data_IF_206005086014
#
_entry.id   IF_206005086014
#
_cell.length_a   1.000
_cell.length_b   1.000
_cell.length_c   1.000
_cell.angle_alpha   90.00
_cell.angle_beta   90.00
_cell.angle_gamma   90.00
#
_symmetry.space_group_name_H-M   'P 1'
#
loop_
_entity.id
_entity.type
_entity.pdbx_description
1 polymer ?
#
# COMPACT_ATOMS: atom_id res chain seq x y z
N UNK A 1 -25.81 -12.36 44.64
CA UNK A 1 -25.89 -12.01 42.97
C UNK A 1 -25.27 -10.95 42.62
N UNK A 2 -23.78 -10.91 41.69
CA UNK A 2 -23.07 -9.95 41.15
C UNK A 2 -22.97 -10.35 39.81
N UNK A 3 -23.47 -8.83 39.70
CA UNK A 3 -23.96 -8.73 38.23
C UNK A 3 -22.64 -8.04 37.15
N UNK A 4 -22.58 -9.37 36.44
CA UNK A 4 -21.17 -9.18 35.48
C UNK A 4 -21.38 -7.72 34.31
N UNK A 5 -20.46 -7.34 34.47
CA UNK A 5 -20.22 -6.20 33.46
C UNK A 5 -18.76 -6.42 32.21
N UNK A 6 -19.31 -7.41 31.69
CA UNK A 6 -18.70 -7.16 30.57
C UNK A 6 -18.53 -6.30 29.25
N UNK A 7 -17.07 -5.75 29.47
CA UNK A 7 -17.07 -4.58 28.21
C UNK A 7 -16.41 -5.21 26.95
N UNK A 8 -17.45 -5.38 26.08
CA UNK A 8 -16.80 -5.87 24.62
C UNK A 8 -16.56 -4.53 24.20
N UNK A 9 -15.07 -4.62 23.42
CA UNK A 9 -14.28 -3.73 23.13
C UNK A 9 -14.33 -4.37 21.68
N UNK A 10 -15.03 -3.82 20.58
CA UNK A 10 -15.08 -3.96 19.64
C UNK A 10 -14.27 -2.97 18.66
N UNK A 11 -12.85 -4.13 18.18
CA UNK A 11 -12.23 -3.79 17.39
C UNK A 11 -13.08 -3.14 16.06
N UNK A 12 -13.04 -2.36 15.67
CA UNK A 12 -13.67 -2.06 14.39
C UNK A 12 -11.93 -1.63 13.55
N UNK A 13 -11.78 -2.11 12.60
CA UNK A 13 -10.92 -2.44 11.69
C UNK A 13 -10.58 -1.16 10.70
N UNK A 14 -10.37 0.27 11.60
CA UNK A 14 -10.45 1.13 10.54
C UNK A 14 -9.74 0.90 9.26
N UNK A 15 -10.40 0.77 8.21
CA UNK A 15 -9.41 1.35 6.78
C UNK A 15 -9.48 2.39 6.64
N UNK A 16 -7.72 2.47 6.32
CA UNK A 16 -7.36 3.57 6.23
C UNK A 16 -7.35 4.52 4.94
N UNK A 17 -8.64 5.15 5.32
CA UNK A 17 -9.10 6.17 3.89
C UNK A 17 -8.07 7.19 4.24
N UNK A 18 -7.63 7.17 2.87
CA UNK A 18 -6.69 8.83 2.10
C UNK A 18 -7.85 9.76 1.37
N UNK A 19 -8.28 10.91 1.80
CA UNK A 19 -8.67 12.03 1.31
C UNK A 19 -7.76 12.39 0.07
N UNK A 20 -8.02 12.21 -1.14
CA UNK A 20 -7.09 12.42 -1.88
C UNK A 20 -7.53 13.86 -2.95
N UNK A 21 -7.52 15.25 -3.13
CA UNK A 21 -7.42 16.20 -3.93
C UNK A 21 -7.11 16.24 -5.12
N UNK A 22 -7.30 16.56 -6.55
CA UNK A 22 -6.48 16.46 -7.64
C UNK A 22 -7.50 15.62 -8.79
N UNK A 23 -6.90 15.51 -9.56
CA UNK A 23 -7.25 15.16 -11.43
C UNK A 23 -6.48 13.51 -11.19
N UNK A 24 -6.97 12.71 -12.15
CA UNK A 24 -6.71 11.98 -12.28
C UNK A 24 -5.52 11.24 -12.57
N UNK A 25 -4.64 12.03 -13.75
CA UNK A 25 -3.11 12.27 -13.74
C UNK A 25 -2.19 12.62 -12.62
N UNK A 26 -2.72 13.65 -11.71
CA UNK A 26 -2.06 13.98 -10.61
C UNK A 26 -3.04 14.66 -9.59
N UNK A 27 -2.45 13.96 -8.01
CA UNK A 27 -3.85 13.93 -7.19
C UNK A 27 -2.77 13.99 -5.81
N UNK A 28 -2.81 14.50 -4.81
CA UNK A 28 -2.59 14.70 -3.11
C UNK A 28 -3.45 14.33 -2.76
N UNK A 29 -2.70 13.25 -2.03
CA UNK A 29 -3.55 12.35 -0.80
C UNK A 29 -3.02 12.66 1.09
N UNK A 30 -3.70 12.80 2.01
CA UNK A 30 -3.65 12.72 3.30
C UNK A 30 -4.43 11.47 3.70
N UNK A 31 -4.04 10.76 4.41
CA UNK A 31 -4.41 9.80 5.38
C UNK A 31 -4.49 9.88 6.62
N UNK A 32 -5.40 9.03 7.27
CA UNK A 32 -5.21 8.95 8.63
C UNK A 32 -4.57 9.05 9.71
N UNK A 33 -2.83 8.67 9.19
CA UNK A 33 -1.98 8.68 10.06
C UNK A 33 -1.37 9.48 9.90
N UNK A 34 -1.35 10.63 9.14
CA UNK A 34 -0.88 11.98 8.94
C UNK A 34 0.37 11.98 8.00
N UNK A 35 0.13 11.22 7.36
CA UNK A 35 1.18 11.09 6.16
C UNK A 35 0.57 11.46 4.94
N UNK A 36 1.31 11.97 4.06
CA UNK A 36 0.79 13.37 3.08
C UNK A 36 1.80 12.66 1.76
N UNK A 37 1.11 12.84 0.65
CA UNK A 37 1.60 11.59 -0.55
C UNK A 37 0.92 12.35 -1.95
N UNK A 38 1.70 12.42 -3.03
CA UNK A 38 1.30 12.78 -4.14
C UNK A 38 2.02 11.96 -5.15
N UNK A 39 0.50 11.25 -5.90
CA UNK A 39 0.83 10.57 -6.66
C UNK A 39 0.07 10.85 -8.25
N UNK A 40 1.53 10.69 -9.17
CA UNK A 40 1.67 11.13 -10.72
C UNK A 40 1.25 9.42 -11.48
N UNK A 41 -0.10 9.66 -12.69
CA UNK A 41 0.05 8.76 -12.99
C UNK A 41 -0.06 9.09 -14.58
N UNK A 42 1.40 8.41 -15.39
CA UNK A 42 1.51 8.90 -16.88
C UNK A 42 1.59 7.40 -17.65
N UNK A 43 0.41 7.12 -18.23
CA UNK A 43 0.46 5.60 -19.06
C UNK A 43 0.08 4.91 -18.03
N UNK A 44 0.94 3.26 -18.35
CA UNK A 44 1.28 1.98 -17.33
C UNK A 44 2.19 2.89 -16.13
N UNK A 45 2.51 4.37 -15.81
CA UNK A 45 3.73 3.95 -15.12
C UNK A 45 2.76 4.68 -13.71
N UNK A 46 3.05 4.40 -12.81
CA UNK A 46 2.21 5.28 -11.58
C UNK A 46 3.24 5.94 -10.83
N UNK A 47 3.78 7.08 -9.91
CA UNK A 47 4.87 7.38 -9.14
C UNK A 47 4.15 8.17 -7.92
N UNK A 48 4.56 7.61 -6.74
CA UNK A 48 4.00 7.95 -5.46
C UNK A 48 5.57 8.58 -4.46
N UNK A 49 5.49 9.79 -4.37
CA UNK A 49 6.35 10.29 -3.46
C UNK A 49 5.57 11.07 -2.11
N UNK A 50 5.84 10.71 -0.97
CA UNK A 50 5.11 10.81 0.30
C UNK A 50 5.95 11.29 1.69
N UNK A 51 5.24 11.64 2.27
CA UNK A 51 6.49 11.82 3.52
C UNK A 51 5.63 11.86 5.04
N UNK A 52 5.67 11.16 5.57
CA UNK A 52 5.31 10.05 6.50
C UNK A 52 5.53 11.01 8.24
N UNK A 53 3.88 11.01 8.73
CA UNK A 53 3.89 12.45 10.09
C UNK A 53 5.33 13.23 10.99
N UNK A 54 5.99 11.29 11.06
CA UNK A 54 7.27 12.41 11.57
C UNK A 54 8.35 12.86 10.83
N UNK A 55 8.22 12.96 9.52
CA UNK A 55 8.76 14.16 9.06
C UNK A 55 9.85 13.28 7.88
N UNK A 56 9.91 11.85 7.51
CA UNK A 56 10.49 10.68 6.77
C UNK A 56 9.66 11.02 5.99
N UNK A 57 10.44 10.52 4.84
CA UNK A 57 10.23 10.61 3.25
C UNK A 57 10.06 9.10 2.50
N UNK A 58 9.54 8.92 1.31
CA UNK A 58 9.57 7.50 0.58
C UNK A 58 8.95 7.75 -0.46
N UNK A 59 9.16 6.77 -1.28
CA UNK A 59 8.84 6.84 -2.79
C UNK A 59 8.07 5.79 -2.88
N UNK A 60 7.56 5.44 -3.99
CA UNK A 60 7.89 4.43 -5.13
C UNK A 60 7.47 5.07 -6.81
N UNK A 61 7.81 4.07 -7.62
CA UNK A 61 7.27 3.94 -9.06
C UNK A 61 6.84 2.41 -9.40
N UNK A 62 5.40 2.30 -9.95
CA UNK A 62 5.12 1.22 -10.32
C UNK A 62 4.70 1.68 -12.09
N UNK A 63 5.29 0.31 -12.47
CA UNK A 63 4.97 -0.32 -13.90
C UNK A 63 4.27 -1.13 -14.22
N UNK A 64 2.86 -0.85 -15.25
CA UNK A 64 1.98 -2.03 -15.22
C UNK A 64 2.66 -2.94 -16.93
N UNK A 65 2.97 -3.34 -16.97
CA UNK A 65 3.51 -4.24 -18.39
C UNK A 65 2.59 -5.56 -18.60
N UNK A 66 1.82 -5.58 -19.63
CA UNK A 66 0.36 -6.73 -19.56
C UNK A 66 -0.53 -7.05 -18.73
N UNK A 67 -0.36 -8.23 -17.53
CA UNK A 67 -0.86 -8.36 -16.46
C UNK A 67 -0.20 -8.03 -15.03
N UNK A 68 1.26 -7.80 -15.70
CA UNK A 68 2.36 -7.53 -14.49
C UNK A 68 2.46 -6.32 -14.31
N UNK A 69 2.39 -5.76 -12.88
CA UNK A 69 2.94 -4.92 -12.34
C UNK A 69 4.14 -4.70 -11.43
N UNK A 70 5.17 -3.55 -11.58
CA UNK A 70 6.86 -3.78 -11.70
C UNK A 70 6.03 -2.66 -10.26
N UNK A 71 7.01 -2.91 -9.15
CA UNK A 71 6.89 -1.69 -8.55
C UNK A 71 8.30 -1.69 -7.29
N UNK A 72 8.97 -0.59 -7.64
CA UNK A 72 10.39 -0.28 -6.60
C UNK A 72 9.73 1.29 -5.90
N UNK A 73 10.75 0.83 -4.62
CA UNK A 73 10.43 1.64 -3.89
C UNK A 73 11.55 2.15 -3.12
N UNK A 74 11.61 3.18 -2.09
CA UNK A 74 12.56 3.39 -1.02
C UNK A 74 11.75 3.89 0.26
N UNK A 75 11.76 2.92 1.07
CA UNK A 75 11.31 3.40 2.33
C UNK A 75 11.89 4.13 3.15
N UNK A 76 10.88 4.91 4.38
CA UNK A 76 10.65 5.83 5.37
C UNK A 76 12.59 6.11 5.63
N UNK A 77 12.91 4.76 6.25
CA UNK A 77 14.55 4.56 6.65
C UNK A 77 15.43 4.78 6.00
N UNK A 78 14.89 4.72 4.38
CA UNK A 78 16.09 5.06 3.41
C UNK A 78 16.35 3.77 2.44
N UNK A 79 15.76 2.69 3.04
CA UNK A 79 16.26 1.30 2.27
C UNK A 79 15.54 0.71 1.44
N UNK A 80 15.71 0.44 0.29
CA UNK A 80 15.35 -0.17 -1.31
C UNK A 80 14.24 -1.13 -0.91
N UNK A 81 13.32 -1.45 -1.23
CA UNK A 81 12.32 -2.64 -1.66
C UNK A 81 11.94 -2.83 -2.93
N UNK A 82 11.50 -4.06 -3.50
CA UNK A 82 10.21 -4.12 -4.10
C UNK A 82 9.18 -5.10 -4.69
N UNK A 83 8.36 -5.29 -5.38
CA UNK A 83 7.73 -5.94 -5.47
C UNK A 83 6.85 -6.15 -6.62
N UNK A 84 7.22 -7.75 -7.29
CA UNK A 84 5.92 -7.72 -8.40
C UNK A 84 5.32 -8.36 -7.99
N UNK A 85 3.80 -7.70 -8.84
CA UNK A 85 2.23 -8.57 -8.79
C UNK A 85 1.71 -8.78 -10.09
N UNK A 86 1.49 -9.94 -10.39
CA UNK A 86 0.94 -10.73 -11.37
C UNK A 86 -0.56 -11.23 -11.82
N UNK A 87 -1.21 -10.39 -12.31
CA UNK A 87 -2.57 -10.38 -11.95
C UNK A 87 -2.51 -11.86 -13.17
N UNK A 88 -3.66 -13.29 -12.22
CA UNK A 88 -3.80 -14.62 -12.92
C UNK A 88 -4.95 -14.43 -13.49
N UNK A 89 -6.18 -13.22 -13.15
CA UNK A 89 -7.51 -13.22 -13.09
C UNK A 89 -8.36 -14.01 -12.37
N UNK A 90 -9.89 -13.97 -12.62
CA UNK A 90 -10.79 -14.35 -11.62
C UNK A 90 -10.25 -14.09 -10.39
N UNK A 91 -10.06 -12.62 -10.48
CA UNK A 91 -9.59 -12.15 -9.01
C UNK A 91 -8.34 -12.53 -8.11
N UNK A 92 -7.46 -13.31 -8.98
CA UNK A 92 -6.19 -13.73 -7.95
C UNK A 92 -5.43 -13.02 -8.66
N UNK A 93 -4.38 -13.10 -7.40
CA UNK A 93 -3.45 -12.20 -8.19
C UNK A 93 -1.78 -13.24 -7.38
N UNK A 94 -0.87 -12.95 -7.89
CA UNK A 94 0.59 -13.81 -6.87
C UNK A 94 1.60 -12.48 -6.82
N UNK A 95 1.91 -11.68 -5.51
CA UNK A 95 2.49 -11.11 -5.36
C UNK A 95 3.69 -11.37 -4.56
N UNK A 96 5.32 -10.92 -4.84
CA UNK A 96 6.48 -11.31 -4.62
C UNK A 96 7.15 -9.99 -4.65
N UNK A 97 8.60 -10.27 -3.36
CA UNK A 97 9.22 -9.23 -3.63
C UNK A 97 10.10 -9.32 -2.34
N UNK A 98 11.09 -8.27 -1.93
CA UNK A 98 11.93 -8.10 -0.99
C UNK A 98 11.68 -6.83 -0.42
N UNK A 99 11.43 -7.03 1.22
CA UNK A 99 10.90 -5.38 1.69
C UNK A 99 12.12 -4.99 2.01
N UNK A 100 11.87 -4.03 2.76
CA UNK A 100 13.36 -3.10 2.86
C UNK A 100 14.40 -3.30 4.07
N UNK A 101 14.37 -4.99 4.66
CA UNK A 101 14.83 -5.34 5.51
C UNK A 101 15.40 -6.18 4.85
N UNK A 102 15.75 -6.63 3.26
CA UNK A 102 16.34 -7.29 2.71
C UNK A 102 15.40 -8.53 2.98
N UNK A 103 14.27 -8.90 3.07
CA UNK A 103 13.95 -10.43 3.45
C UNK A 103 12.47 -10.54 2.25
N UNK A 104 13.17 -11.81 1.62
CA UNK A 104 12.01 -11.88 0.28
C UNK A 104 10.95 -12.46 1.12
N UNK A 105 9.53 -12.15 0.28
CA UNK A 105 8.33 -12.28 0.13
C UNK A 105 7.91 -13.41 -0.79
N UNK A 106 6.33 -13.38 -1.15
CA UNK A 106 5.71 -14.22 -1.45
C UNK A 106 4.75 -14.94 -1.63
N UNK A 107 3.41 -14.62 -2.30
CA UNK A 107 2.43 -14.63 -1.54
C UNK A 107 0.92 -14.48 -2.92
N UNK A 108 0.30 -15.39 -2.48
CA UNK A 108 -1.18 -15.36 -3.29
C UNK A 108 -2.08 -14.93 -3.07
N UNK A 109 -2.46 -14.08 -3.40
CA UNK A 109 -4.12 -12.87 -3.03
C UNK A 109 -5.05 -13.57 -3.92
N UNK A 110 -6.38 -13.38 -3.10
CA UNK A 110 -7.47 -13.58 -3.52
C UNK A 110 -8.64 -12.59 -3.03
N UNK A 111 -9.77 -12.55 -3.62
CA UNK A 111 -10.82 -12.02 -2.54
C UNK A 111 -10.67 -12.36 -1.20
N UNK A 112 -10.63 -12.97 -0.75
CA UNK A 112 -10.43 -13.42 0.41
C UNK A 112 -9.20 -13.17 1.56
N UNK A 113 -8.23 -12.87 0.82
CA UNK A 113 -6.51 -12.26 1.23
C UNK A 113 -5.28 -13.01 0.81
N UNK A 114 -4.90 -13.25 1.32
CA UNK A 114 -3.25 -13.31 0.66
C UNK A 114 -3.39 -14.60 1.60
N UNK A 115 -2.17 -15.51 1.09
CA UNK A 115 -1.48 -16.32 1.91
C UNK A 115 0.04 -16.33 1.06
#
# INVERSE_FOLDING_TARGET
MKNILALLLVLTSFGSSAQCIGTNALSSCYDNNGNSYTVSRMGNMTTVNGNSSNGSNWSQTSNTVGNTTYTNGTASNGQSWNETQTNMGNGNRMISGTNSQGQYYSHNCNQYGCN
#
